data_IF_185100247457
#
_entry.id   IF_185100247457
#
_cell.length_a   1.000
_cell.length_b   1.000
_cell.length_c   1.000
_cell.angle_alpha   90.00
_cell.angle_beta   90.00
_cell.angle_gamma   90.00
#
_symmetry.space_group_name_H-M   'P 1'
#
loop_
_entity.id
_entity.type
_entity.pdbx_description
1 polymer ?
#
# COMPACT_ATOMS: atom_id res chain seq x y z
N UNK A 1 -13.81 -12.27 0.72
CA UNK A 1 -12.04 -12.63 1.58
C UNK A 1 -11.18 -11.01 0.99
N UNK A 2 -10.73 -10.63 2.10
CA UNK A 2 -10.26 -9.23 1.99
C UNK A 2 -9.41 -9.44 1.00
N UNK A 3 -9.00 -8.18 -0.25
CA UNK A 3 -7.65 -8.36 -1.34
C UNK A 3 -6.16 -8.53 -0.54
N UNK A 4 -5.78 -9.68 -0.25
CA UNK A 4 -4.67 -10.18 -0.47
C UNK A 4 -4.58 -11.36 -0.76
N UNK A 5 -3.24 -11.48 -1.66
CA UNK A 5 -2.67 -12.46 -2.04
C UNK A 5 -2.07 -13.31 -0.55
N UNK A 6 -1.29 -14.50 -0.11
CA UNK A 6 -0.72 -14.66 1.10
C UNK A 6 0.26 -14.22 1.51
N UNK A 7 1.04 -13.60 0.45
CA UNK A 7 2.42 -12.32 0.81
C UNK A 7 1.79 -11.50 1.09
N UNK A 8 1.01 -10.62 0.87
CA UNK A 8 0.86 -9.56 1.43
C UNK A 8 0.09 -9.44 2.51
N UNK A 9 -0.31 -10.27 2.77
CA UNK A 9 -0.87 -10.62 4.61
C UNK A 9 0.56 -10.73 5.24
N UNK A 10 0.96 -11.95 5.21
CA UNK A 10 2.23 -12.35 5.83
C UNK A 10 3.40 -10.79 5.78
N UNK A 11 3.39 -9.86 5.13
CA UNK A 11 4.21 -8.38 4.85
C UNK A 11 3.53 -7.92 6.16
N UNK A 12 2.12 -7.61 6.27
CA UNK A 12 1.60 -6.64 7.26
C UNK A 12 1.83 -7.38 8.67
N UNK A 13 1.49 -8.98 8.51
CA UNK A 13 1.66 -9.47 9.71
C UNK A 13 3.25 -9.23 10.44
N UNK A 14 4.32 -9.48 9.61
CA UNK A 14 5.82 -9.03 10.31
C UNK A 14 6.05 -7.82 10.62
N UNK A 15 5.28 -6.82 9.68
CA UNK A 15 5.34 -5.33 10.37
C UNK A 15 4.79 -4.70 11.71
N UNK A 16 3.53 -5.64 12.22
CA UNK A 16 2.68 -5.49 12.97
C UNK A 16 3.94 -5.95 14.26
N UNK A 17 4.36 -7.77 14.02
CA UNK A 17 5.17 -8.28 14.90
C UNK A 17 6.46 -7.11 15.27
N UNK A 18 6.73 -6.66 14.63
CA UNK A 18 8.29 -6.38 14.70
C UNK A 18 7.85 -4.42 15.76
N UNK A 19 6.83 -4.01 15.49
CA UNK A 19 6.01 -2.89 16.38
C UNK A 19 5.34 -2.05 15.96
N UNK A 20 4.97 -2.28 14.22
CA UNK A 20 4.63 -0.71 13.22
C UNK A 20 3.55 -0.93 13.94
N UNK A 21 2.63 0.41 14.04
CA UNK A 21 1.32 0.70 14.32
C UNK A 21 0.66 0.17 12.61
N UNK A 22 -0.69 -0.91 13.00
CA UNK A 22 -1.51 -1.29 12.49
C UNK A 22 -1.73 -0.73 11.00
N UNK A 23 -1.72 0.39 11.17
CA UNK A 23 -2.57 1.45 9.91
C UNK A 23 -0.45 1.90 9.10
N UNK A 24 0.30 2.46 9.38
CA UNK A 24 1.14 2.40 9.04
C UNK A 24 1.80 0.83 8.22
N UNK A 25 1.81 -0.42 9.10
CA UNK A 25 1.70 -1.28 8.16
C UNK A 25 1.23 -2.05 6.99
N UNK A 26 -0.16 -1.21 6.91
CA UNK A 26 -1.19 -1.03 5.75
C UNK A 26 -0.72 -0.54 4.80
N UNK A 27 -0.13 0.65 5.18
CA UNK A 27 0.35 1.85 4.01
C UNK A 27 1.73 1.24 3.38
N UNK A 28 2.69 0.47 4.25
CA UNK A 28 3.49 -0.07 4.18
C UNK A 28 3.73 -1.05 2.99
N UNK A 29 2.49 -2.24 3.39
CA UNK A 29 2.80 -3.19 2.59
C UNK A 29 1.85 -2.46 1.38
N UNK A 30 0.63 -1.72 1.16
CA UNK A 30 0.16 -1.03 -0.54
C UNK A 30 1.79 -0.45 -1.05
N UNK A 31 2.42 0.00 -0.30
CA UNK A 31 3.19 0.67 -1.28
C UNK A 31 4.37 -0.18 -1.85
N UNK A 32 4.48 -1.31 -0.97
CA UNK A 32 5.22 -2.33 -1.18
C UNK A 32 4.95 -3.10 -2.56
N UNK A 33 3.53 -3.83 -2.30
CA UNK A 33 2.81 -4.35 -3.61
C UNK A 33 2.50 -3.08 -4.99
N UNK A 34 1.70 -2.18 -4.18
CA UNK A 34 1.36 -1.68 -5.16
C UNK A 34 1.74 0.17 -5.68
N UNK A 35 3.09 0.21 -5.38
CA UNK A 35 3.44 1.46 -4.85
C UNK A 35 3.45 2.02 -6.74
N UNK A 36 3.76 1.43 -7.31
CA UNK A 36 3.84 2.11 -9.00
C UNK A 36 3.34 1.91 -9.73
N UNK A 37 1.73 1.40 -9.29
CA UNK A 37 0.56 1.52 -9.48
C UNK A 37 0.00 2.63 -9.07
N UNK A 38 0.14 3.10 -8.03
CA UNK A 38 -0.65 4.23 -6.99
C UNK A 38 0.72 5.38 -7.11
N UNK A 39 1.81 5.29 -8.17
CA UNK A 39 2.46 6.24 -8.25
C UNK A 39 1.85 7.15 -9.35
N UNK A 40 1.69 5.98 -10.43
CA UNK A 40 1.33 6.05 -11.90
C UNK A 40 -0.21 7.12 -11.98
N UNK A 41 -0.78 6.35 -10.90
CA UNK A 41 -2.24 7.04 -10.72
C UNK A 41 -2.56 8.17 -10.05
N UNK A 42 -1.18 8.81 -8.84
CA UNK A 42 -0.99 10.02 -8.43
C UNK A 42 -0.84 11.15 -9.49
N UNK A 43 0.28 10.25 -10.78
CA UNK A 43 0.53 11.87 -11.75
C UNK A 43 -0.86 11.69 -12.19
N UNK A 44 -1.10 10.46 -12.84
CA UNK A 44 -2.37 10.91 -13.83
C UNK A 44 -3.73 11.57 -13.43
N UNK A 45 -4.20 11.83 -12.03
CA UNK A 45 -4.99 12.74 -11.36
C UNK A 45 -4.54 13.70 -11.65
N UNK A 46 -3.23 14.25 -10.80
CA UNK A 46 -2.54 15.08 -10.93
C UNK A 46 -2.29 16.47 -11.82
N UNK A 47 -2.11 15.85 -13.52
CA UNK A 47 -2.28 16.00 -14.90
C UNK A 47 -3.40 16.48 -14.93
N UNK A 48 -4.73 15.75 -14.72
CA UNK A 48 -6.29 16.16 -15.36
C UNK A 48 -7.24 16.97 -13.99
N UNK A 49 -6.45 17.56 -13.24
CA UNK A 49 -7.12 17.58 -11.70
C UNK A 49 -6.59 19.49 -12.60
N UNK A 50 -5.69 20.21 -12.95
CA UNK A 50 -5.52 21.47 -12.99
C UNK A 50 -5.96 22.31 -14.19
N UNK A 51 -7.52 22.83 -13.39
CA UNK A 51 -7.83 23.96 -13.94
C UNK A 51 -8.66 24.55 -12.50
#
# INVERSE_FOLDING_TARGET
MLSTEPHEFEYCENLVQAGHALESAIEQTSMHFYGDEIHAFQQAIHQTGGA
#
